data_IF_507472422880
#
_entry.id   IF_507472422880
#
_cell.length_a   1.000
_cell.length_b   1.000
_cell.length_c   1.000
_cell.angle_alpha   90.00
_cell.angle_beta   90.00
_cell.angle_gamma   90.00
#
_symmetry.space_group_name_H-M   'P 1'
#
loop_
_entity.id
_entity.type
_entity.pdbx_description
1 polymer ?
#
# COMPACT_ATOMS: atom_id res chain seq x y z
N UNK A 1 26.11 9.83 -4.50
CA UNK A 1 25.59 8.72 -5.05
C UNK A 1 24.07 8.37 -4.83
N UNK A 2 23.11 8.94 -5.14
CA UNK A 2 22.00 8.86 -4.93
C UNK A 2 21.42 7.57 -5.85
N UNK A 3 21.37 6.33 -5.42
CA UNK A 3 20.22 5.24 -6.02
C UNK A 3 19.01 5.71 -6.67
N UNK A 4 18.31 4.64 -7.32
CA UNK A 4 17.15 5.07 -7.80
C UNK A 4 16.39 5.39 -7.00
N UNK A 5 15.27 6.80 -6.82
CA UNK A 5 14.48 6.98 -6.45
C UNK A 5 13.68 5.66 -5.75
N UNK A 6 13.18 4.97 -4.79
CA UNK A 6 12.30 3.76 -4.06
C UNK A 6 11.12 4.00 -5.30
N UNK A 7 10.76 2.78 -5.51
CA UNK A 7 9.48 2.05 -6.10
C UNK A 7 8.35 2.58 -5.65
N UNK A 8 6.86 2.53 -6.07
CA UNK A 8 5.56 2.48 -5.00
C UNK A 8 5.98 1.78 -4.16
N UNK A 9 6.01 0.36 -4.84
CA UNK A 9 6.48 -1.19 -4.17
C UNK A 9 7.16 -0.95 -3.35
N UNK A 10 8.43 -0.10 -3.09
CA UNK A 10 9.24 0.12 -1.76
C UNK A 10 8.80 0.87 -0.79
N UNK A 11 8.39 1.98 -1.11
CA UNK A 11 7.73 3.26 -0.38
C UNK A 11 6.64 2.50 0.54
N UNK A 12 5.28 1.35 0.04
CA UNK A 12 4.14 0.93 0.13
C UNK A 12 4.95 -0.03 1.45
N UNK A 13 6.04 -1.01 0.99
CA UNK A 13 6.43 -1.81 2.45
C UNK A 13 7.33 -1.37 3.24
N UNK A 14 7.79 -0.07 2.93
CA UNK A 14 8.60 0.81 4.10
C UNK A 14 7.79 1.69 5.08
N UNK A 15 6.29 1.68 4.25
CA UNK A 15 5.29 2.26 5.33
C UNK A 15 4.49 0.92 6.49
N UNK A 16 4.67 0.07 5.81
CA UNK A 16 4.37 -0.94 6.54
C UNK A 16 4.96 -1.67 7.21
N UNK A 17 6.56 -1.73 7.09
CA UNK A 17 7.77 -2.07 8.04
C UNK A 17 7.71 -1.47 8.90
N UNK A 18 6.98 0.23 8.88
CA UNK A 18 6.90 1.39 9.77
C UNK A 18 5.84 1.10 11.14
N UNK A 19 4.86 0.28 10.28
CA UNK A 19 3.63 0.28 10.82
C UNK A 19 3.36 1.17 10.56
N UNK A 20 3.06 1.90 9.57
CA UNK A 20 2.05 2.56 8.56
C UNK A 20 1.16 1.85 8.15
N UNK A 21 -0.08 2.06 8.21
CA UNK A 21 -1.48 1.45 6.95
C UNK A 21 -1.60 2.87 5.97
N UNK A 22 -1.93 2.34 4.79
CA UNK A 22 -2.44 3.53 3.33
C UNK A 22 -3.86 2.70 3.37
N UNK A 23 -4.64 3.54 2.96
CA UNK A 23 -6.00 3.08 2.72
C UNK A 23 -6.12 4.66 1.55
N UNK A 24 -7.46 4.17 0.74
CA UNK A 24 -7.71 4.65 0.26
C UNK A 24 -9.56 5.29 0.51
N UNK A 25 -9.55 7.13 0.69
CA UNK A 25 -11.02 7.50 1.21
C UNK A 25 -11.69 8.09 0.11
N UNK A 26 -11.43 7.88 -1.34
CA UNK A 26 -12.10 7.76 -2.28
C UNK A 26 -11.22 7.57 -3.80
N UNK A 27 -11.69 8.41 -4.99
CA UNK A 27 -11.09 7.95 -6.46
C UNK A 27 -9.61 8.77 -6.33
N UNK A 28 -9.61 9.65 -5.33
CA UNK A 28 -8.30 10.63 -5.24
C UNK A 28 -7.45 10.67 -3.50
N UNK A 29 -8.35 9.92 -3.06
CA UNK A 29 -7.97 10.35 -1.57
C UNK A 29 -7.43 9.00 -0.92
N UNK A 30 -6.68 9.79 -0.68
CA UNK A 30 -5.37 8.16 0.16
C UNK A 30 -5.33 8.96 1.66
N UNK A 31 -5.73 8.03 2.77
CA UNK A 31 -4.94 8.50 4.12
C UNK A 31 -3.76 7.30 4.28
N UNK A 32 -3.48 7.95 5.62
CA UNK A 32 -1.79 7.27 6.32
C UNK A 32 -2.19 7.23 7.54
N UNK A 33 -2.03 6.40 8.23
CA UNK A 33 -2.60 5.80 9.57
C UNK A 33 -1.56 5.30 9.96
N UNK A 34 -1.19 5.68 11.70
CA UNK A 34 -0.40 4.78 12.19
C UNK A 34 0.25 5.64 13.37
N UNK A 35 1.54 5.62 14.11
CA UNK A 35 1.97 5.85 15.06
C UNK A 35 3.15 7.39 14.47
N UNK A 36 2.51 8.44 15.26
CA UNK A 36 3.08 9.92 14.85
C UNK A 36 4.05 9.64 15.10
N UNK A 37 4.69 9.38 15.45
CA UNK A 37 6.38 9.04 15.41
C UNK A 37 7.38 8.88 14.17
N UNK A 38 6.38 8.07 13.73
CA UNK A 38 6.94 7.47 12.37
C UNK A 38 6.59 8.30 10.93
N UNK A 39 5.57 9.36 10.98
CA UNK A 39 5.08 9.93 10.20
C UNK A 39 6.06 11.51 10.10
N UNK A 40 7.40 11.39 9.52
CA UNK A 40 8.16 12.14 9.65
C UNK A 40 7.59 12.99 8.16
N UNK A 41 8.09 14.33 8.25
CA UNK A 41 7.85 15.22 7.12
C UNK A 41 8.16 14.56 5.68
N UNK A 42 9.76 14.23 5.71
CA UNK A 42 10.41 13.57 4.56
C UNK A 42 9.67 12.21 4.24
N UNK A 43 8.88 11.86 4.72
CA UNK A 43 8.06 10.83 4.14
C UNK A 43 6.83 11.12 3.64
N UNK A 44 6.09 11.93 4.11
CA UNK A 44 5.07 12.74 3.98
C UNK A 44 5.30 13.41 2.51
N UNK A 45 6.07 13.66 1.66
CA UNK A 45 6.72 13.93 0.54
C UNK A 45 6.83 13.17 -0.27
N UNK A 46 7.37 12.19 0.23
CA UNK A 46 8.10 10.97 -0.59
C UNK A 46 6.26 9.78 -1.21
N UNK A 47 5.36 10.15 -0.16
CA UNK A 47 4.24 9.30 -0.17
C UNK A 47 3.06 10.77 -0.97
N UNK A 48 3.46 11.76 -1.07
CA UNK A 48 2.36 13.19 -2.22
C UNK A 48 3.15 12.70 -3.48
N UNK A 49 4.55 12.32 -3.31
CA UNK A 49 5.17 12.67 -4.76
C UNK A 49 4.77 11.17 -5.69
N UNK A 50 4.41 10.47 -4.94
CA UNK A 50 4.16 8.91 -5.12
C UNK A 50 2.47 8.62 -5.21
N UNK A 51 1.96 9.99 -4.94
CA UNK A 51 0.26 9.26 -4.81
C UNK A 51 -0.29 8.59 -5.21
N UNK A 52 -0.49 9.29 -7.15
CA UNK A 52 -1.61 8.65 -7.99
C UNK A 52 -0.64 6.85 -8.28
N UNK A 53 0.51 6.70 -8.04
CA UNK A 53 0.97 5.58 -7.90
C UNK A 53 0.66 4.27 -6.84
N UNK A 54 0.75 5.26 -5.94
CA UNK A 54 -0.02 4.47 -4.28
C UNK A 54 -1.56 3.97 -5.09
N UNK A 55 -2.26 5.16 -5.16
CA UNK A 55 -3.82 4.98 -5.49
C UNK A 55 -4.06 3.99 -6.42
N UNK A 56 -3.20 3.63 -7.58
CA UNK A 56 -3.25 2.10 -8.15
C UNK A 56 -3.40 1.24 -7.54
N UNK A 57 -1.97 1.20 -6.99
CA UNK A 57 -1.68 -0.33 -6.24
C UNK A 57 -2.61 -0.32 -5.47
N UNK A 58 -3.08 0.62 -4.15
CA UNK A 58 -4.66 0.63 -3.41
C UNK A 58 -5.68 0.00 -4.23
N UNK A 59 -5.79 0.35 -5.11
CA UNK A 59 -7.21 0.11 -5.92
C UNK A 59 -6.42 -1.98 -6.21
N UNK A 60 -5.36 -1.73 -6.66
CA UNK A 60 -5.55 -3.51 -7.53
C UNK A 60 -4.99 -4.45 -6.40
N UNK A 61 -5.16 -3.78 -5.05
CA UNK A 61 -5.01 -5.02 -3.69
C UNK A 61 -6.68 -4.99 -3.37
N UNK A 62 -7.26 -3.72 -3.31
CA UNK A 62 -8.79 -3.82 -2.77
C UNK A 62 -9.51 -4.78 -3.93
N UNK A 63 -9.55 -4.63 -5.21
CA UNK A 63 -9.99 -5.72 -6.04
C UNK A 63 -9.54 -6.78 -5.99
N UNK A 64 -8.38 -7.10 -5.95
CA UNK A 64 -8.15 -8.39 -5.48
C UNK A 64 -8.83 -9.22 -4.46
N UNK A 65 -8.42 -8.63 -2.98
CA UNK A 65 -9.46 -8.62 -1.76
C UNK A 65 -10.59 -9.12 -1.82
N UNK A 66 -11.46 -7.66 -2.33
CA UNK A 66 -13.05 -8.12 -2.49
C UNK A 66 -12.90 -9.50 -3.64
N UNK A 67 -12.59 -9.95 -4.47
CA UNK A 67 -12.38 -11.33 -5.50
C UNK A 67 -12.20 -12.07 -4.32
N UNK A 68 -11.06 -11.84 -3.85
CA UNK A 68 -10.92 -12.87 -2.18
C UNK A 68 -12.10 -13.55 -1.31
N UNK A 69 -12.31 -12.28 -0.99
CA UNK A 69 -13.69 -12.24 0.03
C UNK A 69 -14.83 -12.68 -0.38
N UNK A 70 -15.57 -12.41 -1.63
CA UNK A 70 -16.62 -12.85 -2.46
C UNK A 70 -16.49 -14.56 -2.78
N UNK A 71 -15.54 -14.91 -3.83
CA UNK A 71 -15.22 -16.09 -4.60
C UNK A 71 -14.62 -17.34 -3.42
N UNK A 72 -13.34 -16.32 -2.38
CA UNK A 72 -12.85 -17.22 -2.00
C UNK A 72 -13.05 -17.61 -0.57
N UNK A 73 -14.27 -16.83 -0.01
CA UNK A 73 -14.79 -16.99 1.19
C UNK A 73 -14.17 -16.77 2.26
N UNK A 74 -13.23 -15.66 2.18
CA UNK A 74 -11.87 -15.18 3.53
C UNK A 74 -12.69 -14.00 4.13
N UNK A 75 -12.53 -14.12 5.18
CA UNK A 75 -12.90 -12.55 6.01
C UNK A 75 -12.37 -11.41 4.78
N UNK A 76 -12.61 -10.29 5.13
CA UNK A 76 -12.19 -8.84 4.61
C UNK A 76 -10.29 -8.57 5.01
N UNK A 77 -10.44 -9.10 6.10
CA UNK A 77 -8.81 -9.09 7.07
C UNK A 77 -7.91 -9.63 6.26
N UNK A 78 -8.38 -11.46 6.29
CA UNK A 78 -7.82 -12.24 5.22
C UNK A 78 -7.78 -12.16 4.09
N UNK A 79 -8.32 -11.57 3.04
CA UNK A 79 -8.54 -11.08 1.83
C UNK A 79 -7.41 -9.62 1.73
N UNK A 80 -7.50 -9.02 2.17
CA UNK A 80 -6.24 -7.71 2.22
C UNK A 80 -4.76 -8.08 2.53
N UNK A 81 -5.02 -9.26 3.77
CA UNK A 81 -3.31 -9.52 3.66
C UNK A 81 -2.90 -10.14 2.77
N UNK A 82 -4.00 -11.33 2.11
CA UNK A 82 -3.36 -11.90 1.09
C UNK A 82 -3.30 -11.68 -0.56
N UNK A 83 -4.10 -10.39 -0.56
CA UNK A 83 -3.69 -9.82 -1.83
C UNK A 83 -2.74 -8.72 -2.25
N UNK A 84 -2.28 -8.34 -0.40
CA UNK A 84 -0.81 -7.47 -0.61
C UNK A 84 0.09 -8.56 -0.75
N UNK A 85 0.39 -10.01 -0.55
CA UNK A 85 0.99 -10.84 -0.30
C UNK A 85 1.52 -10.88 -1.58
N UNK A 86 0.02 -10.90 -2.33
CA UNK A 86 -0.20 -11.56 -4.02
C UNK A 86 0.91 -10.58 -4.90
N UNK A 87 0.41 -9.32 -4.54
CA UNK A 87 1.19 -8.12 -5.24
C UNK A 87 2.66 -7.57 -4.83
N UNK A 88 3.11 -8.48 -3.68
CA UNK A 88 4.64 -8.18 -3.04
C UNK A 88 5.21 -9.44 -3.61
N UNK A 89 4.72 -10.48 -3.99
CA UNK A 89 4.97 -11.87 -4.35
C UNK A 89 5.45 -12.29 -5.84
N UNK A 90 4.77 -11.27 -6.87
CA UNK A 90 4.75 -11.73 -8.15
C UNK A 90 5.69 -10.70 -8.72
N UNK A 91 6.13 -9.52 -8.19
CA UNK A 91 7.30 -8.39 -8.48
C UNK A 91 8.39 -9.11 -8.22
N UNK A 92 8.50 -10.04 -7.56
CA UNK A 92 10.39 -10.11 -7.28
C UNK A 92 10.96 -11.34 -7.96
N UNK A 93 10.02 -11.90 -9.35
CA UNK A 93 10.42 -12.67 -10.38
C UNK A 93 10.73 -12.02 -11.36
#
# INVERSE_FOLDING_TARGET
MTGPPPSKVELFRECLARGLRLGRTGPQGMDVSGPREVLSPSLLERLKEHKADLLDLLQLVEERAALMEFDGGLTRSEADQRALAVYFTQRTA
#
